data_IF_543752186028
#
_entry.id   IF_543752186028
#
_cell.length_a   1.000
_cell.length_b   1.000
_cell.length_c   1.000
_cell.angle_alpha   90.00
_cell.angle_beta   90.00
_cell.angle_gamma   90.00
#
_symmetry.space_group_name_H-M   'P 1'
#
loop_
_entity.id
_entity.type
_entity.pdbx_description
1 polymer ?
#
# COMPACT_ATOMS: atom_id res chain seq x y z
N UNK A 1 2.08 -9.71 7.24
CA UNK A 1 3.01 -8.62 7.18
C UNK A 1 4.01 -8.75 6.25
N UNK A 2 4.39 -8.28 5.53
CA UNK A 2 5.53 -8.13 4.13
C UNK A 2 6.43 -7.08 4.30
N UNK A 3 7.49 -7.07 4.34
CA UNK A 3 8.64 -5.96 4.31
C UNK A 3 8.72 -5.52 2.49
N UNK A 4 8.52 -4.52 2.39
CA UNK A 4 8.47 -4.19 0.71
C UNK A 4 10.04 -3.80 0.75
N UNK A 5 11.27 -4.70 0.44
CA UNK A 5 12.53 -4.13 0.53
C UNK A 5 12.96 -3.18 -0.75
N UNK A 6 12.32 -3.51 -1.48
CA UNK A 6 12.86 -2.77 -3.36
C UNK A 6 12.50 -1.13 -2.99
N UNK A 7 13.39 -0.57 -3.29
CA UNK A 7 13.44 0.73 -3.61
C UNK A 7 12.92 1.08 -5.02
N UNK A 8 12.76 2.35 -5.08
CA UNK A 8 12.24 2.73 -6.42
C UNK A 8 12.67 4.17 -7.10
N UNK A 9 12.83 4.62 -8.55
CA UNK A 9 13.30 5.56 -8.53
C UNK A 9 12.00 6.72 -9.26
N UNK A 10 10.95 6.28 -9.43
CA UNK A 10 10.16 6.91 -9.36
C UNK A 10 8.59 6.60 -8.47
N UNK A 11 7.63 7.33 -8.67
CA UNK A 11 6.31 7.34 -7.29
C UNK A 11 5.85 5.95 -7.69
N UNK A 12 5.70 6.00 -8.91
CA UNK A 12 4.79 5.25 -9.73
C UNK A 12 5.53 3.74 -9.41
N UNK A 13 6.68 3.71 -9.70
CA UNK A 13 7.37 2.20 -9.74
C UNK A 13 7.34 1.89 -8.33
N UNK A 14 7.33 2.70 -7.04
CA UNK A 14 7.29 2.56 -5.79
C UNK A 14 5.89 2.05 -5.00
N UNK A 15 4.43 2.57 -5.71
CA UNK A 15 3.60 2.23 -5.49
C UNK A 15 3.11 0.63 -6.12
N UNK A 16 3.82 1.07 -7.11
CA UNK A 16 3.57 -1.14 -7.59
C UNK A 16 4.56 -1.68 -7.11
N UNK A 17 5.72 -1.66 -6.27
CA UNK A 17 6.25 -2.24 -5.24
C UNK A 17 5.63 -2.60 -4.21
N UNK A 18 4.99 -1.38 -3.11
CA UNK A 18 3.61 -1.26 -2.36
C UNK A 18 2.69 -2.50 -2.77
N UNK A 19 2.18 -2.19 -3.45
CA UNK A 19 0.60 -3.15 -4.11
C UNK A 19 1.50 -4.72 -4.42
N UNK A 20 2.60 -4.76 -4.75
CA UNK A 20 2.94 -6.18 -5.05
C UNK A 20 3.14 -7.06 -3.61
N UNK A 21 3.53 -6.13 -2.32
CA UNK A 21 3.58 -6.73 -1.23
C UNK A 21 2.38 -6.94 -0.84
N UNK A 22 1.52 -5.86 -1.00
CA UNK A 22 -0.04 -6.10 -0.35
C UNK A 22 -0.55 -7.42 -0.79
N UNK A 23 -0.32 -7.85 -2.41
CA UNK A 23 -0.87 -8.78 -2.61
C UNK A 23 -0.28 -9.78 -2.05
N UNK A 24 1.10 -10.03 -2.24
CA UNK A 24 1.81 -10.93 -1.24
C UNK A 24 1.67 -11.29 0.03
N UNK A 25 1.42 -10.07 0.92
CA UNK A 25 0.76 -10.43 2.69
C UNK A 25 -0.52 -11.06 2.30
N UNK A 26 -1.51 -10.82 1.75
CA UNK A 26 -2.42 -11.16 1.24
C UNK A 26 -2.71 -12.81 0.76
N UNK A 27 -1.83 -13.58 -0.08
CA UNK A 27 -1.87 -14.48 -0.45
C UNK A 27 -0.85 -15.38 0.94
N UNK A 28 0.01 -15.23 1.41
CA UNK A 28 0.30 -15.35 2.87
C UNK A 28 -0.65 -15.73 3.99
N UNK A 29 -1.65 -14.49 4.10
CA UNK A 29 -2.92 -14.94 5.42
C UNK A 29 -3.58 -15.95 4.99
N UNK A 30 -3.60 -15.78 3.42
CA UNK A 30 -5.08 -16.74 2.96
C UNK A 30 -4.18 -18.50 3.07
N UNK A 31 -3.31 -18.62 2.51
CA UNK A 31 -2.49 -19.98 2.94
C UNK A 31 -2.49 -20.34 4.67
N UNK A 32 -1.96 -19.29 5.10
CA UNK A 32 -2.18 -19.73 6.69
C UNK A 32 -3.35 -20.20 7.61
N UNK A 33 -4.41 -19.37 7.11
CA UNK A 33 -5.71 -19.18 7.51
C UNK A 33 -6.65 -21.01 7.28
N UNK A 34 -6.36 -21.17 5.80
CA UNK A 34 -7.02 -22.38 5.26
C UNK A 34 -6.27 -23.13 4.41
N UNK A 35 -5.62 -23.90 5.42
CA UNK A 35 -4.31 -25.10 5.48
C UNK A 35 -3.75 -25.40 4.08
N UNK A 36 -3.03 -24.20 4.06
CA UNK A 36 -2.26 -23.83 2.88
C UNK A 36 -2.97 -24.50 1.34
N UNK A 37 -4.04 -24.20 1.57
CA UNK A 37 -5.00 -24.18 0.15
C UNK A 37 -5.87 -22.98 0.00
N UNK A 38 -5.54 -22.29 -1.05
CA UNK A 38 -6.13 -21.44 -1.45
C UNK A 38 -7.67 -21.61 -1.84
N UNK A 39 -8.80 -20.68 -1.63
CA UNK A 39 -10.33 -21.29 -1.52
C UNK A 39 -10.09 -20.51 -3.12
N UNK A 40 -11.51 -21.08 -4.18
CA UNK A 40 -11.57 -20.23 -5.17
C UNK A 40 -11.96 -18.79 -5.19
N UNK A 41 -12.15 -18.41 -3.83
CA UNK A 41 -12.59 -17.15 -3.62
C UNK A 41 -11.29 -16.36 -3.68
N UNK A 42 -10.56 -16.88 -2.66
CA UNK A 42 -8.92 -16.19 -2.51
C UNK A 42 -7.81 -16.34 -3.86
N UNK A 43 -8.06 -17.27 -4.84
CA UNK A 43 -7.74 -17.38 -6.18
C UNK A 43 -8.13 -15.98 -7.17
N UNK A 44 -8.97 -16.00 -7.34
CA UNK A 44 -9.77 -14.94 -7.64
C UNK A 44 -9.36 -13.27 -7.18
N UNK A 45 -9.54 -13.68 -5.98
CA UNK A 45 -9.04 -12.29 -5.51
C UNK A 45 -7.47 -11.70 -5.79
N UNK A 46 -6.82 -12.56 -5.75
CA UNK A 46 -5.66 -12.86 -6.07
C UNK A 46 -4.97 -12.38 -7.50
N UNK A 47 -5.93 -13.23 -8.71
CA UNK A 47 -5.36 -12.95 -9.79
C UNK A 47 -6.09 -11.57 -10.64
N UNK A 48 -7.42 -10.90 -9.60
CA UNK A 48 -7.94 -9.70 -10.15
C UNK A 48 -7.30 -8.17 -9.20
N UNK A 49 -6.04 -8.91 -8.34
CA UNK A 49 -5.57 -8.30 -7.12
C UNK A 49 -4.91 -6.41 -8.09
N UNK A 50 -4.13 -6.41 -8.95
CA UNK A 50 -3.66 -5.47 -9.23
C UNK A 50 -4.91 -4.75 -10.39
N UNK A 51 -5.93 -5.02 -10.81
CA UNK A 51 -7.31 -4.75 -11.72
C UNK A 51 -7.93 -4.12 -10.34
N UNK A 52 -8.10 -4.28 -9.60
CA UNK A 52 -8.77 -3.61 -8.23
C UNK A 52 -7.82 -2.21 -8.02
N UNK A 53 -6.84 -2.47 -8.10
CA UNK A 53 -6.13 -0.90 -7.44
C UNK A 53 -5.98 -0.02 -8.97
N UNK A 54 -6.45 0.97 -8.26
CA UNK A 54 -6.54 2.62 -8.79
C UNK A 54 -5.72 3.66 -8.14
N UNK A 55 -5.03 4.31 -8.82
CA UNK A 55 -4.08 5.26 -8.39
C UNK A 55 -4.76 7.04 -8.80
N UNK A 56 -4.94 7.66 -8.23
CA UNK A 56 -5.29 9.48 -8.62
C UNK A 56 -4.32 10.33 -8.00
N UNK A 57 -4.26 10.95 -8.75
CA UNK A 57 -3.33 12.27 -8.46
C UNK A 57 -3.32 13.44 -7.83
N UNK A 58 -3.64 14.07 -7.14
CA UNK A 58 -3.76 15.25 -6.57
C UNK A 58 -2.83 16.07 -6.25
N UNK A 59 -2.66 17.19 -6.01
CA UNK A 59 -1.60 18.26 -5.88
C UNK A 59 -0.45 17.57 -4.96
N UNK A 60 -1.12 17.31 -3.76
CA UNK A 60 0.13 16.78 -2.40
C UNK A 60 0.08 15.65 -2.44
N UNK A 61 -1.11 14.72 -2.66
CA UNK A 61 -0.68 13.35 -2.59
C UNK A 61 -1.38 12.59 -3.78
N UNK A 62 -0.56 11.11 -3.56
CA UNK A 62 -1.54 10.14 -5.00
C UNK A 62 -2.08 9.21 -3.95
N UNK A 63 -3.16 9.54 -4.39
CA UNK A 63 -4.12 8.73 -3.41
C UNK A 63 -4.54 7.20 -4.04
N UNK A 64 -3.70 5.81 -3.02
CA UNK A 64 -3.97 4.99 -4.04
C UNK A 64 -5.22 4.11 -3.40
N UNK A 65 -6.30 3.58 -4.32
CA UNK A 65 -7.54 3.03 -3.97
C UNK A 65 -7.19 1.63 -4.34
N UNK A 66 -7.66 0.75 -3.40
CA UNK A 66 -7.79 -0.62 -3.55
C UNK A 66 -9.67 -1.14 -3.47
N UNK A 67 -9.84 -1.86 -4.34
CA UNK A 67 -11.49 -2.27 -4.45
C UNK A 67 -12.27 -0.93 -4.66
N UNK A 68 -12.53 -0.33 -3.21
CA UNK A 68 -13.86 0.80 -2.97
C UNK A 68 -12.90 1.65 -1.76
N UNK A 69 -11.71 1.19 -1.26
CA UNK A 69 -11.42 1.39 -0.24
C UNK A 69 -10.09 2.65 0.05
N UNK A 70 -10.02 3.65 0.36
CA UNK A 70 -8.31 4.30 -0.02
C UNK A 70 -6.95 3.36 0.91
N UNK A 71 -6.40 2.42 0.11
CA UNK A 71 -5.09 1.43 0.67
C UNK A 71 -4.47 2.88 1.62
N UNK A 72 -3.97 3.67 0.77
CA UNK A 72 -3.22 4.59 1.30
C UNK A 72 -2.70 6.07 0.57
N UNK A 73 -2.14 6.93 1.03
CA UNK A 73 -2.06 8.14 0.38
C UNK A 73 -0.80 8.32 0.29
N UNK A 74 0.33 8.92 -0.59
CA UNK A 74 1.51 9.06 -0.82
C UNK A 74 1.75 10.26 -1.31
N UNK A 75 2.99 11.15 -0.56
CA UNK A 75 3.27 12.55 -0.56
C UNK A 75 3.85 12.45 -1.96
N UNK A 76 3.69 13.75 -2.16
CA UNK A 76 4.09 13.93 -4.24
C UNK A 76 5.77 14.58 -3.90
N UNK A 77 5.60 15.48 -2.83
CA UNK A 77 6.45 16.28 -2.94
C UNK A 77 6.88 16.52 -0.88
N UNK A 78 8.10 17.38 -1.00
CA UNK A 78 8.39 17.24 0.65
C UNK A 78 7.70 18.20 1.02
N UNK A 79 7.44 18.66 2.34
CA UNK A 79 6.27 19.36 3.29
C UNK A 79 6.18 19.18 4.17
N UNK A 80 7.03 19.82 5.60
CA UNK A 80 6.50 19.70 6.88
C UNK A 80 7.71 18.43 7.19
N UNK A 81 7.30 17.49 8.09
CA UNK A 81 8.19 16.52 8.26
C UNK A 81 8.05 15.72 7.22
N UNK A 82 7.21 15.52 5.89
CA UNK A 82 6.88 14.88 5.18
C UNK A 82 8.03 14.55 3.96
N UNK A 83 8.25 13.59 3.27
CA UNK A 83 9.09 13.66 2.42
C UNK A 83 8.90 12.96 1.21
N UNK A 84 9.03 13.30 -0.25
CA UNK A 84 8.52 12.70 -1.29
C UNK A 84 8.42 11.23 -1.03
N UNK A 85 7.36 10.70 -1.43
CA UNK A 85 7.33 8.80 -1.15
C UNK A 85 6.57 8.35 0.12
N UNK A 86 6.68 9.19 1.03
CA UNK A 86 5.79 8.81 2.03
C UNK A 86 5.03 8.39 1.71
N UNK A 87 4.58 7.51 2.76
CA UNK A 87 3.24 6.46 3.24
C UNK A 87 2.32 7.01 4.29
N UNK A 88 1.57 7.52 4.04
CA UNK A 88 0.65 7.84 4.68
C UNK A 88 -0.75 7.04 5.07
N UNK A 89 -1.18 7.29 6.18
CA UNK A 89 -2.43 5.81 6.53
C UNK A 89 -3.45 7.10 6.18
N UNK A 90 -4.86 6.30 5.42
CA UNK A 90 -5.80 7.49 5.47
C UNK A 90 -6.64 8.00 6.85
N UNK A 91 -6.94 8.79 7.04
CA UNK A 91 -7.80 9.34 7.86
C UNK A 91 -9.02 9.49 7.65
N UNK A 92 -9.78 9.31 6.42
CA UNK A 92 -11.15 8.96 5.56
C UNK A 92 -10.65 9.16 4.22
N UNK A 93 -11.77 9.24 3.29
CA UNK A 93 -11.27 8.87 1.86
C UNK A 93 -11.04 10.43 1.32
N UNK A 94 -11.08 11.59 1.37
CA UNK A 94 -10.62 12.84 0.92
C UNK A 94 -8.62 13.16 1.60
N UNK A 95 -8.90 12.30 2.73
CA UNK A 95 -7.61 13.17 3.66
C UNK A 95 -6.42 12.13 4.49
N UNK A 96 -5.34 12.62 4.23
CA UNK A 96 -4.37 11.28 4.62
C UNK A 96 -4.57 11.73 6.66
N UNK A 97 -3.87 10.62 7.25
CA UNK A 97 -3.29 11.15 8.55
C UNK A 97 -2.24 11.94 8.93
N UNK A 98 -2.16 13.41 9.37
CA UNK A 98 -0.89 13.96 8.80
C UNK A 98 -0.27 13.19 10.49
N UNK A 99 0.14 12.46 11.08
CA UNK A 99 0.96 11.85 12.16
C UNK A 99 2.10 11.84 11.70
N UNK A 100 2.53 10.73 11.61
CA UNK A 100 3.66 9.85 11.18
C UNK A 100 3.62 9.06 9.79
N UNK A 101 4.69 8.78 8.90
CA UNK A 101 4.89 8.37 7.90
C UNK A 101 4.88 6.91 8.11
N UNK A 102 4.20 6.06 7.31
CA UNK A 102 4.62 4.64 7.44
C UNK A 102 5.37 3.50 6.33
N UNK A 103 6.68 4.16 5.84
CA UNK A 103 7.49 4.07 5.15
C UNK A 103 7.52 5.27 3.88
N UNK A 104 8.48 4.50 2.76
CA UNK A 104 8.69 5.38 1.53
C UNK A 104 8.93 4.45 0.91
N UNK A 105 7.85 4.94 -0.20
CA UNK A 105 8.26 4.13 -1.61
C UNK A 105 9.14 4.00 -2.18
N UNK A 106 9.73 5.14 -2.38
CA UNK A 106 11.21 5.44 -3.02
C UNK A 106 12.35 5.11 -2.51
N UNK A 107 12.24 4.34 -0.95
CA UNK A 107 13.59 4.09 -0.38
C UNK A 107 13.53 2.91 -0.09
N UNK A 108 12.18 2.25 0.32
CA UNK A 108 11.70 0.78 0.28
C UNK A 108 12.17 0.58 1.80
N UNK A 109 11.99 -0.41 1.98
CA UNK A 109 12.35 -1.36 3.72
C UNK A 109 11.54 -0.91 4.51
N UNK A 110 10.16 -0.94 3.91
CA UNK A 110 8.64 -0.67 5.30
C UNK A 110 7.98 -1.54 5.10
N UNK A 111 7.29 -2.42 6.38
CA UNK A 111 6.25 -3.41 6.18
C UNK A 111 5.12 -3.10 5.94
N UNK A 112 3.98 -3.51 4.97
CA UNK A 112 2.55 -3.13 4.62
C UNK A 112 1.94 -4.44 4.94
N UNK A 113 0.63 -4.16 5.22
CA UNK A 113 -0.22 -5.44 4.63
C UNK A 113 -1.32 -5.43 3.62
N UNK A 114 -2.12 -6.58 3.30
CA UNK A 114 -2.75 -6.13 2.27
C UNK A 114 -4.28 -5.06 2.42
N UNK A 115 -4.31 -4.71 4.27
CA UNK A 115 -5.53 -4.42 4.28
C UNK A 115 -4.85 -2.45 4.51
N UNK A 116 -3.71 -2.17 4.29
CA UNK A 116 -3.00 -0.82 3.77
C UNK A 116 -1.74 -0.45 5.08
N UNK A 117 -1.28 0.46 5.31
CA UNK A 117 -0.33 0.43 6.12
C UNK A 117 -0.74 0.46 7.38
N UNK A 118 0.89 0.15 8.51
CA UNK A 118 0.50 -0.48 9.42
C UNK A 118 -0.37 1.39 10.55
N UNK A 119 -0.66 0.31 11.72
CA UNK A 119 -1.01 1.42 12.74
C UNK A 119 0.23 1.86 13.70
N UNK A 120 0.02 3.34 13.67
CA UNK A 120 1.27 3.35 14.95
C UNK A 120 1.22 3.07 16.46
N UNK A 121 2.74 2.29 16.89
CA UNK A 121 2.41 1.63 18.11
C UNK A 121 2.51 2.86 19.36
#
# INVERSE_FOLDING_TARGET
MINVSKSAETLQDGITNMMAGAKDDYKQNSLMNKNRELSSYCKEKLANFESQTTVREGKKYIKVIYDRSVFAFIVKEDFKHFKSGDVLKPAGWAAPALNQARGNVLEGNYPIQWTGPLYLN
#
